data_IF_222789554592
#
_entry.id   IF_222789554592
#
_cell.length_a   1.000
_cell.length_b   1.000
_cell.length_c   1.000
_cell.angle_alpha   90.00
_cell.angle_beta   90.00
_cell.angle_gamma   90.00
#
_symmetry.space_group_name_H-M   'P 1'
#
loop_
_entity.id
_entity.type
_entity.pdbx_description
1 polymer ?
#
# COMPACT_ATOMS: atom_id res chain seq x y z
N UNK A 1 3.56 13.97 -11.90
CA UNK A 1 3.70 12.88 -10.82
C UNK A 1 4.66 12.05 -11.43
N UNK A 2 5.52 11.48 -10.48
CA UNK A 2 6.35 10.80 -11.45
C UNK A 2 6.31 9.41 -10.45
N UNK A 3 5.83 8.08 -11.32
CA UNK A 3 5.77 6.56 -11.10
C UNK A 3 7.18 6.01 -11.23
N UNK A 4 7.71 5.78 -9.80
CA UNK A 4 8.81 4.60 -10.13
C UNK A 4 8.60 3.22 -9.68
N UNK A 5 8.51 2.56 -10.59
CA UNK A 5 8.28 0.98 -10.50
C UNK A 5 9.94 0.00 -10.28
N UNK A 6 9.84 -0.08 -8.98
CA UNK A 6 10.97 -0.99 -8.99
C UNK A 6 10.71 -2.60 -9.58
N UNK A 7 11.34 -2.97 -10.27
CA UNK A 7 11.23 -4.56 -10.75
C UNK A 7 11.13 -5.50 -9.94
N UNK A 8 10.43 -6.29 -9.90
CA UNK A 8 10.11 -7.22 -8.88
C UNK A 8 9.22 -8.06 -9.72
N UNK A 9 9.63 -9.71 -9.50
CA UNK A 9 8.91 -11.08 -9.74
C UNK A 9 7.88 -11.43 -9.21
N UNK A 10 6.58 -10.86 -8.44
CA UNK A 10 5.76 -11.83 -7.91
C UNK A 10 4.96 -11.89 -8.20
N UNK A 11 4.07 -12.92 -7.90
CA UNK A 11 2.14 -12.70 -7.82
C UNK A 11 1.77 -12.73 -6.65
N UNK A 12 1.16 -12.11 -6.26
CA UNK A 12 0.17 -12.11 -4.45
C UNK A 12 -1.06 -12.97 -5.14
N UNK A 13 -1.52 -13.78 -4.16
CA UNK A 13 -2.77 -14.73 -4.37
C UNK A 13 -3.64 -13.23 -3.30
N UNK A 14 -4.27 -13.27 -3.87
CA UNK A 14 -5.17 -12.33 -2.96
C UNK A 14 -6.49 -12.12 -3.92
N UNK A 15 -7.74 -11.61 -3.04
CA UNK A 15 -9.04 -10.66 -3.41
C UNK A 15 -8.50 -10.44 -4.91
N UNK A 16 -9.72 -10.21 -6.50
CA UNK A 16 -9.65 -9.78 -7.46
C UNK A 16 -9.75 -8.37 -7.28
N UNK A 17 -10.22 -7.75 -6.04
CA UNK A 17 -10.17 -6.45 -6.11
C UNK A 17 -8.78 -6.09 -5.36
N UNK A 18 -7.90 -6.38 -5.34
CA UNK A 18 -6.55 -6.05 -4.63
C UNK A 18 -6.27 -4.63 -5.45
N UNK A 19 -6.31 -5.07 -6.86
CA UNK A 19 -6.13 -3.65 -7.55
C UNK A 19 -6.97 -2.54 -7.11
N UNK A 20 -7.98 -2.28 -6.72
CA UNK A 20 -8.57 -1.17 -5.58
C UNK A 20 -7.98 -1.05 -5.07
N UNK A 21 -7.27 -1.78 -4.28
CA UNK A 21 -6.40 -0.98 -3.23
C UNK A 21 -5.26 -0.27 -3.40
N UNK A 22 -4.95 -0.57 -4.47
CA UNK A 22 -3.51 0.31 -4.97
C UNK A 22 -3.75 1.65 -5.19
N UNK A 23 -5.05 1.25 -5.69
CA UNK A 23 -5.65 2.84 -6.51
C UNK A 23 -6.43 3.71 -5.40
N UNK A 24 -6.87 2.69 -4.42
CA UNK A 24 -6.93 3.50 -3.08
C UNK A 24 -5.44 4.16 -2.80
N UNK A 25 -4.77 3.48 -2.44
CA UNK A 25 -3.38 4.27 -2.14
C UNK A 25 -2.68 5.31 -2.44
N UNK A 26 -2.91 5.13 -4.10
CA UNK A 26 -2.26 5.88 -5.20
C UNK A 26 -2.95 7.24 -4.88
N UNK A 27 -4.38 7.42 -4.98
CA UNK A 27 -5.34 8.45 -4.96
C UNK A 27 -5.46 8.64 -3.23
N UNK A 28 -4.97 8.20 -2.26
CA UNK A 28 -4.84 8.84 -1.10
C UNK A 28 -3.68 9.69 -1.43
N UNK A 29 -2.90 9.63 -1.71
CA UNK A 29 -1.28 10.05 -1.49
C UNK A 29 -2.07 11.71 -2.45
N UNK A 30 -1.96 11.57 -3.62
CA UNK A 30 -2.85 12.61 -4.45
C UNK A 30 -3.70 13.98 -3.64
N UNK A 31 -4.39 13.11 -2.94
CA UNK A 31 -5.62 13.69 -2.21
C UNK A 31 -5.06 14.84 -1.24
N UNK A 32 -4.45 13.92 -0.51
CA UNK A 32 -4.12 14.53 1.01
C UNK A 32 -2.67 14.65 1.30
N UNK A 33 -1.44 14.02 0.41
CA UNK A 33 -0.36 14.02 0.43
C UNK A 33 0.47 14.93 -0.01
N UNK A 34 -0.33 16.46 0.30
CA UNK A 34 0.10 17.62 -0.28
C UNK A 34 1.64 17.45 -1.41
N UNK A 35 1.02 18.29 -2.39
CA UNK A 35 2.01 18.55 -3.49
C UNK A 35 2.94 17.44 -3.45
N UNK A 36 2.28 16.11 -3.72
CA UNK A 36 3.24 14.98 -4.29
C UNK A 36 3.38 14.80 -5.42
N UNK A 37 4.67 14.64 -5.71
CA UNK A 37 5.58 14.64 -7.20
C UNK A 37 5.97 13.34 -7.34
N UNK A 38 6.11 12.58 -6.18
CA UNK A 38 6.47 11.01 -6.61
C UNK A 38 5.64 10.02 -5.72
N UNK A 39 5.50 8.62 -6.51
CA UNK A 39 5.06 7.67 -5.78
C UNK A 39 5.98 6.78 -6.38
N UNK A 40 6.16 5.92 -5.28
CA UNK A 40 7.06 5.05 -5.10
C UNK A 40 6.44 3.13 -5.11
N UNK A 41 6.53 2.08 -5.81
CA UNK A 41 6.14 0.75 -5.28
C UNK A 41 7.81 0.05 -4.96
N UNK A 42 7.20 -0.95 -3.69
CA UNK A 42 8.90 -1.60 -3.77
C UNK A 42 8.29 -2.78 -3.10
N UNK A 43 9.06 -4.20 -3.20
CA UNK A 43 8.46 -4.91 -2.70
C UNK A 43 10.05 -5.71 -2.29
N UNK A 44 10.01 -6.40 -0.73
CA UNK A 44 10.88 -6.80 -0.27
C UNK A 44 10.50 -8.69 0.03
N UNK A 45 11.50 -9.34 0.16
CA UNK A 45 11.13 -10.60 0.46
C UNK A 45 11.48 -10.76 1.88
N UNK A 46 11.10 -11.16 2.91
CA UNK A 46 11.82 -11.54 4.51
C UNK A 46 11.11 -13.17 4.67
N UNK A 47 11.85 -13.31 6.04
CA UNK A 47 11.34 -14.77 6.62
C UNK A 47 9.78 -14.98 6.90
N UNK A 48 9.15 -13.97 7.02
CA UNK A 48 7.65 -13.80 6.98
C UNK A 48 7.10 -13.93 6.14
N UNK A 49 7.35 -13.53 4.31
CA UNK A 49 6.43 -13.17 3.92
C UNK A 49 7.38 -12.01 2.62
N UNK A 50 6.25 -11.65 2.07
CA UNK A 50 6.42 -10.23 1.26
C UNK A 50 6.05 -8.58 2.06
N UNK A 51 6.97 -8.00 2.05
CA UNK A 51 6.57 -6.74 2.31
C UNK A 51 6.40 -5.64 1.04
N UNK A 52 5.11 -5.09 0.55
CA UNK A 52 5.22 -4.19 -0.44
C UNK A 52 4.89 -2.72 0.19
N UNK A 53 5.69 -1.50 -0.32
CA UNK A 53 5.51 -0.23 0.26
C UNK A 53 4.89 0.43 -0.86
N UNK A 54 3.91 1.19 -0.72
CA UNK A 54 3.38 2.31 -1.22
C UNK A 54 3.88 3.77 -0.76
N UNK A 55 5.33 4.51 -1.84
CA UNK A 55 5.57 5.50 -0.99
C UNK A 55 5.40 7.05 -1.17
N UNK A 56 5.37 8.12 -1.00
CA UNK A 56 4.78 9.01 -1.63
C UNK A 56 5.73 10.11 -0.92
N UNK A 57 6.22 11.52 -1.46
CA UNK A 57 7.02 12.72 -1.31
C UNK A 57 6.31 13.51 -0.45
N UNK A 58 4.78 13.30 0.35
CA UNK A 58 4.21 14.13 0.45
C UNK A 58 4.41 14.66 2.44
N UNK A 59 3.48 15.10 2.43
CA UNK A 59 3.26 15.85 4.30
C UNK A 59 3.43 14.45 4.62
N UNK A 60 3.02 13.30 4.71
CA UNK A 60 3.00 12.22 5.50
C UNK A 60 1.69 12.37 6.50
N UNK A 61 1.99 11.33 7.92
CA UNK A 61 0.82 11.09 8.43
C UNK A 61 0.98 11.16 9.89
N UNK A 62 0.78 11.99 10.53
CA UNK A 62 1.12 12.16 11.98
C UNK A 62 1.26 10.72 12.73
N UNK A 63 2.01 10.69 13.75
CA UNK A 63 1.97 9.38 14.72
C UNK A 63 0.58 9.01 14.89
N UNK A 64 0.35 9.79 15.66
CA UNK A 64 -1.25 9.81 16.47
C UNK A 64 -2.57 9.49 15.58
N UNK A 65 -2.19 9.40 14.58
CA UNK A 65 -3.31 9.45 13.03
C UNK A 65 -3.18 7.99 12.51
N UNK A 66 -2.16 7.20 12.53
CA UNK A 66 -1.68 6.20 11.92
C UNK A 66 -2.32 4.95 11.98
N UNK A 67 -3.19 5.01 12.73
CA UNK A 67 -4.38 3.82 13.39
C UNK A 67 -5.77 4.56 12.69
N UNK A 68 -6.22 5.87 13.28
CA UNK A 68 -7.17 6.29 12.82
C UNK A 68 -7.91 6.38 11.32
N UNK A 69 -6.58 6.47 10.71
CA UNK A 69 -6.83 6.68 9.18
C UNK A 69 -7.22 5.08 8.11
N UNK A 70 -7.24 4.41 8.65
CA UNK A 70 -8.10 3.58 8.35
C UNK A 70 -9.73 3.19 9.36
N UNK A 71 -10.02 3.71 10.34
CA UNK A 71 -11.22 3.86 10.78
C UNK A 71 -12.08 3.99 9.77
N UNK A 72 -13.40 3.65 9.93
CA UNK A 72 -14.52 4.03 8.38
C UNK A 72 -15.19 5.45 9.25
N UNK A 73 -15.40 5.79 7.95
CA UNK A 73 -15.64 7.44 7.90
C UNK A 73 -14.18 8.62 8.02
N UNK A 74 -13.44 7.90 8.61
CA UNK A 74 -11.94 8.83 8.43
C UNK A 74 -11.96 9.72 6.86
N UNK A 75 -11.73 11.03 6.89
CA UNK A 75 -11.64 11.94 6.07
C UNK A 75 -12.43 12.63 5.39
N UNK A 76 -12.81 13.36 4.58
CA UNK A 76 -13.24 14.21 4.15
C UNK A 76 -14.78 13.88 3.04
N UNK A 77 -13.57 13.22 2.01
CA UNK A 77 -14.15 13.01 1.03
C UNK A 77 -15.06 11.57 1.19
N UNK A 78 -14.77 10.36 0.79
CA UNK A 78 -15.57 9.10 1.46
C UNK A 78 -15.70 8.33 2.59
N UNK A 79 -13.89 8.93 3.81
CA UNK A 79 -13.92 8.03 4.28
C UNK A 79 -13.99 6.46 4.48
N UNK A 80 -13.87 6.10 2.92
CA UNK A 80 -14.02 4.38 2.94
C UNK A 80 -12.54 4.06 2.06
N UNK A 81 -12.01 4.82 1.62
CA UNK A 81 -10.85 4.38 0.87
C UNK A 81 -9.63 3.52 1.80
N UNK A 82 -9.10 3.96 2.98
CA UNK A 82 -8.37 3.29 3.12
C UNK A 82 -9.08 1.61 4.64
N UNK A 83 -10.49 2.30 4.85
CA UNK A 83 -10.74 1.35 5.73
C UNK A 83 -11.14 0.30 4.42
N UNK A 84 -11.75 0.29 3.22
CA UNK A 84 -12.64 -0.94 2.52
C UNK A 84 -10.87 -1.62 2.51
N UNK A 85 -9.81 -0.70 2.12
CA UNK A 85 -8.58 -1.03 1.69
C UNK A 85 -8.07 -2.11 2.72
N UNK A 86 -8.46 -1.94 4.12
CA UNK A 86 -8.06 -2.88 4.99
C UNK A 86 -8.96 -4.52 4.93
N UNK A 87 -10.18 -3.78 4.94
CA UNK A 87 -11.37 -4.86 4.43
C UNK A 87 -10.88 -6.08 3.84
N UNK A 88 -10.89 -5.18 2.01
CA UNK A 88 -10.23 -6.10 1.20
C UNK A 88 -8.99 -7.37 1.30
N UNK A 89 -8.43 -6.23 2.17
CA UNK A 89 -6.73 -7.36 2.59
C UNK A 89 -7.10 -8.28 3.66
N UNK A 90 -7.60 -8.35 4.35
CA UNK A 90 -7.95 -9.38 5.55
C UNK A 90 -8.80 -10.43 5.03
N UNK A 91 -9.56 -10.32 3.57
CA UNK A 91 -9.99 -11.56 2.58
C UNK A 91 -8.73 -12.48 2.86
N UNK A 92 -7.60 -12.30 2.55
CA UNK A 92 -6.12 -13.15 2.31
C UNK A 92 -5.21 -12.66 2.89
N UNK A 93 -5.74 -12.43 4.44
CA UNK A 93 -4.76 -12.51 5.76
C UNK A 93 -3.48 -11.36 5.09
N UNK A 94 -3.55 -10.04 4.56
CA UNK A 94 -3.23 -9.11 4.27
C UNK A 94 -3.07 -8.10 4.99
N UNK A 95 -2.01 -7.81 5.92
CA UNK A 95 -1.71 -6.27 6.71
C UNK A 95 -1.72 -5.79 5.92
N UNK A 96 -1.95 -4.13 6.71
CA UNK A 96 -1.96 -2.91 5.82
C UNK A 96 -1.12 -1.99 7.54
N UNK A 97 -0.42 -1.35 7.12
CA UNK A 97 -0.17 -0.42 8.03
C UNK A 97 0.80 1.19 7.27
N UNK A 98 0.69 2.13 8.36
CA UNK A 98 1.20 3.51 7.43
C UNK A 98 2.59 3.27 8.47
N UNK A 99 3.64 3.45 7.59
CA UNK A 99 5.35 3.56 8.62
C UNK A 99 5.75 5.21 7.92
N UNK A 100 5.31 5.65 7.25
CA UNK A 100 6.27 6.70 7.42
C UNK A 100 6.23 7.97 8.11
N UNK A 101 7.32 8.83 7.92
CA UNK A 101 7.81 9.60 8.73
C UNK A 101 6.87 11.14 8.14
N UNK A 102 6.21 11.72 9.37
CA UNK A 102 5.30 13.19 8.94
C UNK A 102 6.64 14.00 8.56
N UNK A 103 6.05 14.60 7.67
CA UNK A 103 6.94 15.73 6.90
C UNK A 103 7.61 15.07 5.80
N UNK A 104 8.14 13.93 5.86
CA UNK A 104 8.64 13.02 4.70
C UNK A 104 7.90 12.34 3.48
N UNK A 105 6.82 12.11 4.33
CA UNK A 105 5.52 11.45 2.99
C UNK A 105 5.55 10.36 3.68
N UNK A 106 4.34 9.79 3.50
CA UNK A 106 3.61 8.72 3.82
C UNK A 106 4.36 7.46 2.82
N UNK A 107 4.07 6.33 3.80
CA UNK A 107 4.47 5.02 3.10
C UNK A 107 3.36 3.72 3.61
N UNK A 108 2.15 3.22 3.38
CA UNK A 108 1.82 2.04 3.31
C UNK A 108 2.23 0.73 2.92
N UNK A 109 2.85 0.05 4.10
CA UNK A 109 3.53 -0.95 3.89
C UNK A 109 1.98 -1.90 4.03
N UNK A 110 2.13 -2.88 3.31
CA UNK A 110 1.24 -4.31 3.31
C UNK A 110 2.07 -5.57 3.46
N UNK A 111 1.44 -6.38 4.07
CA UNK A 111 2.29 -7.68 5.05
C UNK A 111 1.53 -8.86 3.91
N UNK A 112 2.23 -9.60 3.18
CA UNK A 112 1.63 -11.04 2.73
C UNK A 112 2.53 -12.05 3.19
N UNK A 113 1.46 -12.73 3.68
CA UNK A 113 2.27 -14.21 4.63
C UNK A 113 2.70 -14.76 3.31
N UNK A 114 3.58 -15.53 3.38
CA UNK A 114 4.40 -16.67 2.51
C UNK A 114 3.60 -17.57 1.57
N UNK A 115 2.46 -18.07 1.95
CA UNK A 115 1.56 -18.68 1.46
C UNK A 115 0.68 -17.76 0.42
N UNK A 116 1.00 -16.67 0.74
CA UNK A 116 -0.07 -15.50 -0.15
C UNK A 116 0.70 -14.67 -1.56
N UNK A 117 1.63 -15.26 -1.72
CA UNK A 117 2.89 -14.92 -2.84
C UNK A 117 3.19 -16.04 -3.72
N UNK A 118 3.88 -15.54 -4.99
CA UNK A 118 5.11 -16.59 -5.67
C UNK A 118 5.88 -15.87 -6.51
N UNK A 119 6.94 -16.43 -5.92
CA UNK A 119 8.18 -15.35 -6.82
C UNK A 119 8.08 -15.92 -8.61
N UNK A 120 8.31 -15.33 -9.58
CA UNK A 120 7.96 -15.29 -11.12
C UNK A 120 9.62 -15.53 -11.24
N UNK A 121 9.64 -17.09 -11.85
CA UNK A 121 10.85 -17.18 -12.49
C UNK A 121 11.16 -16.69 -13.79
N UNK A 122 12.30 -16.36 -14.27
CA UNK A 122 12.74 -15.70 -15.76
C UNK A 122 11.49 -16.58 -16.99
N UNK A 123 10.69 -17.85 -16.73
CA UNK A 123 10.36 -18.52 -17.91
C UNK A 123 9.47 -18.44 -17.22
N UNK A 124 8.72 -17.63 -16.41
CA UNK A 124 6.99 -17.39 -16.25
C UNK A 124 6.69 -15.85 -16.89
N UNK A 125 7.04 -15.26 -17.52
CA UNK A 125 7.09 -14.04 -18.31
C UNK A 125 6.11 -14.08 -19.18
N UNK A 126 4.86 -13.63 -19.16
CA UNK A 126 4.00 -13.71 -19.61
C UNK A 126 3.40 -12.42 -20.02
#
# INVERSE_FOLDING_TARGET
LEFRRVLFRSEIYADPLLEKVFYNLIHNSLVHGQNVARISIQADENPYGLAVRVSDDGSGIAHEKKEEIFKRGFGKNTGFGLFLAREILDITDIGIREIGLEGEGACFELSVPRAGFRRCNGNDVS
#
